data_IF_181318907004
#
_entry.id   IF_181318907004
#
_cell.length_a   1.000
_cell.length_b   1.000
_cell.length_c   1.000
_cell.angle_alpha   90.00
_cell.angle_beta   90.00
_cell.angle_gamma   90.00
#
_symmetry.space_group_name_H-M   'P 1'
#
loop_
_entity.id
_entity.type
_entity.pdbx_description
1 polymer ?
#
# COMPACT_ATOMS: atom_id res chain seq x y z
N UNK A 1 -13.36 -0.79 7.57
CA UNK A 1 -12.19 -0.78 8.57
C UNK A 1 -12.01 0.64 9.31
N UNK A 2 -11.49 -0.13 10.63
CA UNK A 2 -11.38 0.78 11.86
C UNK A 2 -10.52 2.66 11.19
N UNK A 3 -10.95 3.77 11.52
CA UNK A 3 -10.00 4.71 11.41
C UNK A 3 -8.75 4.66 11.68
N UNK A 4 -8.47 3.74 13.54
CA UNK A 4 -7.50 2.99 13.76
C UNK A 4 -6.73 2.60 12.87
N UNK A 5 -6.29 1.73 11.57
CA UNK A 5 -5.96 0.56 10.96
C UNK A 5 -4.93 2.14 10.04
N UNK A 6 -5.95 3.16 9.99
CA UNK A 6 -5.05 4.37 8.70
C UNK A 6 -4.12 5.31 9.55
N UNK A 7 -4.58 5.00 11.01
CA UNK A 7 -3.85 5.83 11.84
C UNK A 7 -2.01 5.25 12.05
N UNK A 8 -2.56 3.60 12.03
CA UNK A 8 -1.37 3.18 12.02
C UNK A 8 0.04 3.16 10.74
N UNK A 9 -1.11 2.67 9.47
CA UNK A 9 -0.25 3.41 8.44
C UNK A 9 0.50 4.31 7.99
N UNK A 10 -0.31 5.96 8.56
CA UNK A 10 -0.07 6.81 8.83
C UNK A 10 1.41 7.37 9.95
N UNK A 11 1.32 6.52 11.20
CA UNK A 11 2.28 6.41 12.14
C UNK A 11 3.47 5.75 11.18
N UNK A 12 3.26 4.80 10.96
CA UNK A 12 4.15 3.58 9.97
C UNK A 12 5.03 4.55 8.92
N UNK A 13 3.93 5.72 8.07
CA UNK A 13 4.51 6.59 7.23
C UNK A 13 5.58 7.77 7.86
N UNK A 14 4.83 8.49 8.54
CA UNK A 14 5.83 8.96 9.78
C UNK A 14 6.73 8.57 10.28
N UNK A 15 7.07 7.38 10.98
CA UNK A 15 8.35 6.62 11.80
C UNK A 15 9.16 6.18 10.38
N UNK A 16 8.59 5.64 9.53
CA UNK A 16 9.31 5.60 8.25
C UNK A 16 10.29 7.07 7.46
N UNK A 17 9.55 8.28 7.39
CA UNK A 17 10.04 9.15 7.30
C UNK A 17 10.59 9.77 7.89
N UNK A 18 11.06 9.57 9.12
CA UNK A 18 12.07 10.05 10.43
C UNK A 18 13.13 9.50 10.30
N UNK A 19 13.09 8.23 10.25
CA UNK A 19 14.11 7.40 10.13
C UNK A 19 15.15 8.05 8.38
N UNK A 20 14.29 8.24 7.60
CA UNK A 20 15.12 8.99 6.71
C UNK A 20 15.63 9.99 6.47
N UNK A 21 15.15 10.97 7.81
CA UNK A 21 15.60 12.49 8.23
C UNK A 21 16.32 12.49 9.92
N UNK A 22 17.61 12.38 9.66
CA UNK A 22 18.38 11.86 11.48
C UNK A 22 18.15 12.74 12.53
N UNK A 23 16.76 12.12 12.55
CA UNK A 23 16.18 12.62 14.37
C UNK A 23 15.30 11.62 15.12
N UNK A 24 16.44 11.37 15.92
CA UNK A 24 15.57 10.22 16.75
C UNK A 24 14.68 10.62 17.71
N UNK A 25 13.93 10.84 17.97
CA UNK A 25 12.46 10.64 18.84
C UNK A 25 12.06 9.03 19.16
N UNK A 26 12.02 9.07 20.88
CA UNK A 26 11.15 7.73 21.25
C UNK A 26 9.84 7.98 21.09
N UNK A 27 9.25 7.26 20.56
CA UNK A 27 7.28 7.17 20.94
C UNK A 27 7.10 6.26 22.00
N UNK A 28 7.09 6.73 23.03
CA UNK A 28 6.58 6.20 24.12
C UNK A 28 5.07 5.67 23.75
N UNK A 29 4.80 4.59 24.22
CA UNK A 29 3.59 4.35 24.08
C UNK A 29 2.02 4.65 24.85
N UNK A 30 1.96 5.86 24.85
CA UNK A 30 0.97 6.07 26.29
C UNK A 30 -0.19 6.90 25.89
N UNK A 31 -1.60 6.60 25.74
CA UNK A 31 -2.76 7.59 25.24
C UNK A 31 -2.82 8.11 23.40
N UNK A 32 -3.42 8.21 22.52
CA UNK A 32 -3.44 8.32 21.32
C UNK A 32 -4.65 9.66 21.56
N UNK A 33 -4.27 10.82 21.93
CA UNK A 33 -4.32 12.44 21.36
C UNK A 33 -3.00 12.96 20.85
N UNK A 34 -2.76 12.75 19.79
CA UNK A 34 -1.65 13.69 19.08
C UNK A 34 -1.65 13.58 17.68
N UNK A 35 -2.48 14.39 16.97
CA UNK A 35 -2.20 14.24 15.41
C UNK A 35 -1.03 14.66 14.76
N UNK A 36 -0.64 13.17 14.49
CA UNK A 36 0.80 13.32 14.17
C UNK A 36 1.48 14.06 12.81
N UNK A 37 1.78 15.27 12.60
CA UNK A 37 2.34 16.05 11.83
C UNK A 37 3.29 15.50 11.35
N UNK A 38 3.32 15.06 9.51
CA UNK A 38 4.88 15.04 8.67
C UNK A 38 4.72 16.66 9.07
N UNK A 39 6.12 17.03 9.59
CA UNK A 39 6.90 17.94 9.20
C UNK A 39 7.58 17.55 8.35
N UNK A 40 7.93 18.00 7.02
CA UNK A 40 8.91 18.11 6.30
C UNK A 40 10.07 19.08 6.64
N UNK A 41 11.30 19.14 6.64
CA UNK A 41 12.61 19.64 6.45
C UNK A 41 12.46 21.00 5.72
N UNK A 42 12.92 22.05 6.07
CA UNK A 42 12.62 23.31 5.08
C UNK A 42 13.18 23.17 3.90
N UNK A 43 12.68 23.52 2.90
CA UNK A 43 12.85 23.00 1.10
C UNK A 43 12.71 22.10 0.94
N UNK A 44 12.11 20.40 1.31
CA UNK A 44 11.70 19.52 1.23
C UNK A 44 10.06 19.95 1.02
N UNK A 45 9.72 19.67 -0.67
CA UNK A 45 8.11 19.63 -1.25
C UNK A 45 8.23 17.95 -1.45
N UNK A 46 6.98 17.48 -1.34
CA UNK A 46 6.33 16.60 -2.28
C UNK A 46 4.91 16.83 -3.05
N UNK A 47 5.24 17.11 -4.54
CA UNK A 47 4.15 17.33 -5.52
C UNK A 47 2.98 16.56 -5.39
N UNK A 48 3.08 15.29 -5.33
CA UNK A 48 2.16 14.07 -5.42
C UNK A 48 2.41 12.85 -4.46
N UNK A 49 1.22 11.83 -3.71
CA UNK A 49 1.40 11.26 -3.68
C UNK A 49 0.56 9.73 -4.94
N UNK A 50 1.96 9.29 -5.22
CA UNK A 50 1.86 7.84 -6.10
C UNK A 50 1.23 6.25 -5.44
N UNK A 51 0.05 5.88 -5.69
CA UNK A 51 -0.39 4.29 -5.34
C UNK A 51 0.34 3.26 -5.91
N UNK A 52 0.96 2.21 -5.53
CA UNK A 52 1.14 0.98 -6.36
C UNK A 52 0.55 -0.17 -5.79
N UNK A 53 -0.30 -1.37 -6.09
CA UNK A 53 -0.79 -2.33 -5.16
C UNK A 53 -1.94 -2.52 -5.47
N UNK A 54 -2.28 -3.34 -4.30
CA UNK A 54 -3.80 -3.57 -4.22
C UNK A 54 -4.82 -2.95 -3.16
N UNK A 55 -5.61 -3.96 -3.05
CA UNK A 55 -7.58 -3.07 -2.41
C UNK A 55 -7.05 -2.56 -1.23
N UNK A 56 -5.80 -2.87 -0.61
CA UNK A 56 -5.61 -1.89 1.18
C UNK A 56 -5.38 -0.49 0.65
N UNK A 57 -4.88 0.19 -0.28
CA UNK A 57 -4.76 1.60 -1.36
C UNK A 57 -5.48 1.67 -2.75
N UNK A 58 -5.76 0.79 -2.91
CA UNK A 58 -7.07 0.88 -4.34
C UNK A 58 -8.19 1.84 -4.19
N UNK A 59 -8.27 2.93 -4.91
CA UNK A 59 -9.04 3.96 -4.91
C UNK A 59 -10.33 4.12 -5.74
N UNK A 60 -10.36 2.97 -6.74
CA UNK A 60 -11.13 2.42 -7.50
C UNK A 60 -11.59 2.11 -8.36
N UNK A 61 -9.80 2.24 -9.10
CA UNK A 61 -9.71 1.05 -9.94
C UNK A 61 -10.14 -0.27 -11.10
N UNK A 62 -10.84 -1.09 -9.76
CA UNK A 62 -11.58 -2.01 -10.18
C UNK A 62 -12.95 -1.92 -10.56
N UNK A 63 -13.30 -0.79 -10.82
CA UNK A 63 -14.42 -0.52 -11.14
C UNK A 63 -14.80 -0.58 -12.00
N UNK A 64 -13.91 -0.22 -13.32
CA UNK A 64 -13.97 -0.58 -14.52
C UNK A 64 -13.29 -2.02 -15.48
N UNK A 65 -12.88 -2.94 -14.54
CA UNK A 65 -12.84 -4.11 -14.88
C UNK A 65 -13.32 -4.90 -14.97
N UNK A 66 -13.40 -5.99 -15.91
CA UNK A 66 -14.40 -7.34 -15.84
C UNK A 66 -13.92 -8.39 -14.81
N UNK A 67 -13.98 -7.84 -13.16
CA UNK A 67 -14.19 -8.79 -12.38
C UNK A 67 -14.94 -8.73 -11.05
N UNK A 68 -14.95 -9.11 -10.51
CA UNK A 68 -15.93 -9.57 -9.11
C UNK A 68 -15.71 -9.13 -8.14
N UNK A 69 -14.14 -9.03 -7.80
CA UNK A 69 -13.72 -7.55 -7.20
C UNK A 69 -13.37 -6.49 -7.31
N UNK A 70 -14.88 -5.97 -6.56
CA UNK A 70 -15.60 -4.27 -6.96
C UNK A 70 -15.89 -4.06 -5.58
N UNK A 71 -15.97 -2.99 -5.11
CA UNK A 71 -16.26 -2.29 -3.97
C UNK A 71 -17.35 -1.14 -3.93
N UNK A 72 -17.98 -1.06 -5.52
CA UNK A 72 -18.92 -0.21 -5.98
C UNK A 72 -19.93 -0.28 -5.62
N UNK A 73 -20.55 -1.27 -4.51
CA UNK A 73 -21.40 -1.35 -4.21
C UNK A 73 -22.12 -1.23 -2.12
N UNK A 74 -23.13 -0.96 -1.60
CA UNK A 74 -23.07 -1.13 -0.06
C UNK A 74 -22.75 -2.45 0.47
N UNK A 75 -21.86 -2.13 1.54
CA UNK A 75 -21.77 -0.83 2.52
C UNK A 75 -20.50 -0.26 2.43
N UNK A 76 -20.07 -0.78 1.37
CA UNK A 76 -18.62 0.21 0.90
C UNK A 76 -18.86 1.54 0.60
N UNK A 77 -18.07 2.89 1.00
CA UNK A 77 -18.22 4.18 1.14
C UNK A 77 -19.03 4.70 1.95
N UNK A 78 -19.81 4.20 3.24
CA UNK A 78 -20.41 4.78 3.99
C UNK A 78 -20.22 5.72 4.82
N UNK A 79 -18.82 6.19 5.24
CA UNK A 79 -18.07 6.80 5.92
C UNK A 79 -17.07 8.01 4.75
N UNK A 80 -17.99 7.73 3.63
CA UNK A 80 -17.20 8.16 2.67
C UNK A 80 -17.58 9.69 2.52
N UNK A 81 -17.45 10.91 1.98
CA UNK A 81 -17.80 12.43 2.25
C UNK A 81 -18.55 12.46 1.34
N UNK A 82 -19.50 11.73 0.76
CA UNK A 82 -21.09 11.62 -0.40
C UNK A 82 -21.60 10.37 0.29
N UNK A 83 -21.26 9.64 1.03
CA UNK A 83 -22.12 8.30 1.63
C UNK A 83 -21.88 6.96 0.45
N UNK A 84 -21.63 7.02 -0.47
CA UNK A 84 -21.33 6.87 -1.82
C UNK A 84 -20.56 5.46 -2.01
N UNK A 85 -20.69 4.28 -2.82
CA UNK A 85 -19.19 3.34 -2.86
C UNK A 85 -18.54 4.00 -4.00
N UNK A 86 -16.95 4.01 -3.49
CA UNK A 86 -16.40 4.66 -5.00
C UNK A 86 -15.71 3.66 -5.41
N UNK A 87 -15.80 2.35 -5.29
CA UNK A 87 -14.54 1.22 -5.55
C UNK A 87 -13.80 0.96 -4.69
N UNK A 88 -13.28 1.80 -3.60
CA UNK A 88 -12.26 1.61 -2.91
C UNK A 88 -12.61 0.39 -1.85
N UNK A 89 -12.00 -0.63 -1.22
CA UNK A 89 -12.35 -1.26 -0.61
C UNK A 89 -12.29 -0.96 1.03
N UNK A 90 -12.93 0.15 1.28
CA UNK A 90 -13.57 0.60 2.80
C UNK A 90 -14.64 0.94 3.05
N UNK A 91 -14.97 1.23 4.15
CA UNK A 91 -16.16 2.11 3.98
C UNK A 91 -16.03 3.90 4.05
N UNK A 92 -14.61 4.26 3.49
CA UNK A 92 -14.08 5.34 3.51
C UNK A 92 -12.69 5.47 2.87
N UNK A 93 -11.98 6.03 3.46
CA UNK A 93 -11.02 6.53 2.53
C UNK A 93 -9.33 5.54 2.96
N UNK A 94 -8.87 5.53 2.03
CA UNK A 94 -7.56 4.57 1.89
C UNK A 94 -6.70 4.85 2.69
N UNK A 95 -5.37 4.59 2.98
CA UNK A 95 -3.83 4.92 3.18
C UNK A 95 -3.51 6.09 2.24
N UNK A 96 -3.60 5.86 1.46
CA UNK A 96 -2.91 6.95 0.17
C UNK A 96 -3.48 8.25 0.58
N UNK A 97 -5.32 8.09 1.09
CA UNK A 97 -5.87 9.52 0.86
C UNK A 97 -5.30 10.09 2.16
N UNK A 98 -5.39 9.58 3.30
CA UNK A 98 -4.49 9.82 4.36
C UNK A 98 -3.17 10.45 4.28
N UNK A 99 -2.28 9.68 3.98
CA UNK A 99 -1.06 9.81 3.46
C UNK A 99 -1.02 11.69 3.01
N UNK A 100 -1.77 11.47 1.56
CA UNK A 100 -1.97 12.72 0.69
C UNK A 100 -2.76 14.01 1.61
N UNK A 101 -3.26 13.76 2.17
CA UNK A 101 -4.19 14.91 2.94
C UNK A 101 -3.08 15.50 3.95
N UNK A 102 -2.79 14.56 4.65
CA UNK A 102 -1.35 14.73 6.00
C UNK A 102 -0.44 15.36 5.60
N UNK A 103 -0.03 15.27 3.79
CA UNK A 103 1.19 16.24 3.03
C UNK A 103 0.67 17.23 2.84
N UNK A 104 -0.82 17.74 2.97
CA UNK A 104 -1.33 18.95 2.28
C UNK A 104 -1.29 18.80 0.62
N UNK A 105 -1.80 18.02 0.15
CA UNK A 105 -1.75 17.76 -0.97
C UNK A 105 -3.16 17.30 -1.86
N UNK A 106 -3.94 16.45 -1.03
CA UNK A 106 -5.31 16.41 -1.54
C UNK A 106 -6.08 15.75 -0.25
N UNK A 107 -7.48 15.78 -0.16
CA UNK A 107 -8.33 14.79 0.65
C UNK A 107 -8.47 13.67 0.29
N UNK A 108 -8.06 13.43 -0.93
CA UNK A 108 -8.52 11.93 -2.07
C UNK A 108 -6.94 12.25 -2.80
N UNK A 109 -6.82 10.92 -3.25
CA UNK A 109 -6.27 10.53 -4.66
C UNK A 109 -6.93 9.83 -5.34
N UNK A 110 -6.99 10.12 -6.89
CA UNK A 110 -8.03 9.29 -7.65
C UNK A 110 -7.62 8.23 -7.95
N UNK A 111 -8.69 7.61 -8.42
CA UNK A 111 -8.35 6.23 -9.42
C UNK A 111 -7.97 6.39 -10.95
N UNK A 112 -6.31 5.72 -11.51
CA UNK A 112 -6.02 6.26 -12.64
C UNK A 112 -7.11 5.31 -14.08
N UNK A 113 -7.64 4.76 -13.83
CA UNK A 113 -8.81 4.31 -14.94
C UNK A 113 -10.19 5.05 -14.66
N UNK A 114 -10.26 5.99 -13.12
CA UNK A 114 -11.72 6.39 -13.69
C UNK A 114 -11.92 7.59 -14.97
N UNK A 115 -13.45 7.23 -15.81
CA UNK A 115 -13.45 7.49 -16.78
C UNK A 115 -13.65 9.25 -16.61
N UNK A 116 -14.07 9.96 -15.41
CA UNK A 116 -14.14 11.22 -14.61
C UNK A 116 -12.74 11.98 -14.70
N UNK A 117 -11.69 11.37 -14.58
CA UNK A 117 -10.19 12.06 -14.23
C UNK A 117 -9.77 12.92 -15.38
N UNK A 118 -9.49 14.40 -14.55
CA UNK A 118 -9.40 15.36 -15.52
C UNK A 118 -7.72 15.19 -15.43
N UNK A 119 -7.26 15.90 -16.40
CA UNK A 119 -5.87 16.32 -16.66
C UNK A 119 -5.13 17.35 -15.10
N UNK A 120 -5.71 17.71 -14.25
CA UNK A 120 -5.42 18.43 -13.65
C UNK A 120 -5.45 17.70 -11.80
N UNK A 121 -6.50 16.99 -11.68
CA UNK A 121 -5.93 15.58 -11.51
C UNK A 121 -4.75 15.18 -11.12
N UNK A 122 -4.47 14.68 -12.08
CA UNK A 122 -2.65 14.22 -12.37
C UNK A 122 -1.99 14.66 -11.47
N UNK A 123 -1.55 15.93 -11.44
CA UNK A 123 -0.76 16.68 -10.97
C UNK A 123 -0.87 16.35 -9.43
N UNK A 124 -1.97 16.23 -8.74
CA UNK A 124 -1.64 15.96 -7.03
C UNK A 124 -1.53 14.67 -6.87
N UNK A 125 -1.03 13.57 -8.07
CA UNK A 125 -1.14 12.19 -7.25
C UNK A 125 -2.49 11.71 -7.97
N UNK A 126 -1.72 10.50 -7.96
CA UNK A 126 -2.63 9.06 -8.64
C UNK A 126 -2.14 7.77 -8.08
N UNK A 127 -3.49 6.94 -8.90
CA UNK A 127 -3.68 5.69 -7.75
C UNK A 127 -3.92 4.66 -8.74
N UNK A 128 -2.67 3.77 -9.23
CA UNK A 128 -2.98 2.68 -10.12
C UNK A 128 -2.71 1.18 -9.29
N UNK A 129 -3.14 0.97 -7.96
CA UNK A 129 -3.26 -0.16 -7.35
C UNK A 129 -5.03 -0.80 -7.62
N UNK A 130 -4.65 -1.92 -7.45
CA UNK A 130 -6.06 -2.48 -8.42
C UNK A 130 -6.45 -3.39 -7.03
N UNK A 131 -7.28 -3.72 -6.71
CA UNK A 131 -7.81 -4.82 -5.98
C UNK A 131 -7.92 -6.32 -5.97
N UNK A 132 -7.06 -7.47 -5.33
CA UNK A 132 -6.74 -8.36 -5.92
C UNK A 132 -5.11 -8.77 -6.49
N UNK A 133 -4.21 -7.66 -6.51
CA UNK A 133 -3.25 -7.63 -7.08
C UNK A 133 -2.29 -7.86 -6.12
N UNK A 134 -1.07 -8.58 -6.58
CA UNK A 134 0.28 -9.02 -5.94
C UNK A 134 1.43 -8.93 -6.72
N UNK A 135 2.67 -9.59 -5.82
CA UNK A 135 4.08 -9.64 -6.79
C UNK A 135 4.05 -10.51 -7.57
N UNK A 136 3.46 -11.84 -7.45
CA UNK A 136 3.15 -12.96 -8.62
C UNK A 136 2.29 -12.50 -9.39
N UNK A 137 2.55 -12.24 -10.28
CA UNK A 137 1.98 -12.90 -11.70
C UNK A 137 0.88 -13.56 -12.12
N UNK A 138 0.69 -15.06 -11.26
CA UNK A 138 -0.60 -15.32 -11.03
C UNK A 138 -1.41 -14.87 -10.44
N UNK A 139 -1.01 -13.59 -9.24
CA UNK A 139 -2.19 -13.72 -8.39
C UNK A 139 -3.46 -12.32 -9.19
N UNK A 140 -2.84 -11.29 -9.62
CA UNK A 140 -3.84 -10.72 -10.60
C UNK A 140 -4.44 -11.34 -11.67
N UNK A 141 -3.83 -12.59 -12.55
CA UNK A 141 -4.43 -13.07 -13.32
C UNK A 141 -5.70 -14.22 -12.87
N UNK A 142 -5.52 -14.91 -11.82
CA UNK A 142 -6.43 -15.78 -11.25
C UNK A 142 -8.57 -15.07 -11.23
N UNK A 143 -8.00 -13.43 -10.51
CA UNK A 143 -8.92 -12.65 -10.22
C UNK A 143 -9.30 -11.43 -11.57
N UNK A 144 -8.38 -11.47 -12.31
CA UNK A 144 -8.74 -10.78 -13.76
C UNK A 144 -8.88 -9.19 -13.53
N UNK A 145 -7.68 -9.08 -12.09
CA UNK A 145 -7.61 -7.31 -12.10
C UNK A 145 -5.81 -7.37 -12.76
N UNK A 146 -5.76 -5.56 -12.40
CA UNK A 146 -4.66 -4.94 -12.79
C UNK A 146 -3.08 -5.72 -12.19
N UNK A 147 -2.27 -6.19 -13.04
CA UNK A 147 -1.08 -6.97 -12.51
C UNK A 147 -0.41 -5.62 -12.22
N UNK A 148 0.89 -5.61 -11.36
CA UNK A 148 1.59 -4.75 -10.93
C UNK A 148 2.87 -4.34 -12.01
N UNK A 149 3.20 -4.73 -13.12
CA UNK A 149 3.93 -4.95 -14.58
C UNK A 149 2.74 -3.65 -15.25
N UNK A 150 1.15 -4.07 -15.10
CA UNK A 150 0.15 -3.15 -16.42
C UNK A 150 0.42 -1.91 -15.26
N UNK A 151 0.12 -1.96 -13.49
CA UNK A 151 0.48 -0.44 -12.97
C UNK A 151 1.52 0.34 -12.98
N UNK A 152 3.17 -0.46 -14.04
CA UNK A 152 4.14 0.72 -14.01
C UNK A 152 3.80 0.78 -15.61
N UNK A 153 3.64 0.22 -16.45
CA UNK A 153 2.96 0.77 -17.69
C UNK A 153 1.58 1.86 -17.64
N UNK A 154 0.96 1.68 -16.73
CA UNK A 154 0.20 3.01 -16.29
C UNK A 154 0.90 4.06 -15.88
N UNK A 155 1.85 3.49 -14.89
CA UNK A 155 2.82 5.00 -14.88
C UNK A 155 3.54 5.71 -15.75
N UNK A 156 3.93 4.76 -16.80
CA UNK A 156 4.60 5.06 -17.73
C UNK A 156 3.94 5.74 -18.71
N UNK A 157 2.60 5.81 -18.91
CA UNK A 157 1.53 6.81 -19.34
C UNK A 157 1.73 7.86 -18.80
N UNK A 158 1.13 7.99 -17.69
CA UNK A 158 0.86 8.91 -16.44
C UNK A 158 1.97 10.22 -16.67
N UNK A 159 3.41 9.71 -17.08
CA UNK A 159 4.44 10.64 -16.86
C UNK A 159 4.43 10.92 -18.71
N UNK A 160 4.38 10.60 -19.26
CA UNK A 160 3.67 11.51 -20.43
C UNK A 160 2.27 12.11 -20.70
N UNK A 161 1.47 11.50 -19.77
CA UNK A 161 0.25 12.74 -19.62
C UNK A 161 0.89 14.01 -18.57
N UNK A 162 1.31 14.22 -17.82
CA UNK A 162 1.64 15.07 -17.15
C UNK A 162 2.83 16.08 -17.31
N UNK A 163 3.62 15.11 -18.50
CA UNK A 163 4.68 15.96 -19.01
C UNK A 163 3.69 17.06 -20.30
N UNK A 164 2.98 16.44 -21.06
CA UNK A 164 1.82 16.99 -21.98
C UNK A 164 1.35 18.00 -21.42
N UNK A 165 0.97 18.07 -19.97
CA UNK A 165 0.35 19.36 -19.49
C UNK A 165 1.33 20.71 -18.57
N UNK A 166 2.83 19.88 -18.24
CA UNK A 166 3.31 20.52 -17.42
C UNK A 166 4.41 21.17 -17.85
N UNK A 167 5.14 20.07 -19.30
CA UNK A 167 6.38 20.34 -19.42
C UNK A 167 7.30 19.35 -19.38
N UNK A 168 8.25 19.01 -20.16
CA UNK A 168 9.44 17.72 -19.36
C UNK A 168 9.70 18.21 -17.95
N UNK A 169 10.75 19.44 -17.52
CA UNK A 169 11.17 19.34 -16.46
C UNK A 169 10.41 19.90 -15.46
N UNK A 170 9.13 20.40 -15.45
CA UNK A 170 8.34 19.92 -14.13
C UNK A 170 7.95 18.83 -14.40
N UNK A 171 7.81 17.93 -15.14
CA UNK A 171 7.00 16.73 -14.73
C UNK A 171 8.14 15.39 -13.95
N UNK A 172 9.26 15.72 -14.49
CA UNK A 172 10.77 15.35 -14.50
C UNK A 172 10.71 15.42 -13.01
N UNK A 173 10.72 16.81 -12.43
CA UNK A 173 10.30 17.24 -10.83
C UNK A 173 9.41 16.68 -10.49
N UNK A 174 8.13 16.44 -10.28
CA UNK A 174 7.40 15.87 -10.16
C UNK A 174 7.26 14.21 -9.41
N UNK A 175 8.04 13.62 -10.75
CA UNK A 175 8.32 12.13 -10.60
C UNK A 175 9.50 12.15 -10.07
N UNK A 176 10.40 12.66 -9.70
CA UNK A 176 11.49 12.83 -8.77
C UNK A 176 11.18 12.76 -7.27
N UNK A 177 10.07 13.80 -7.34
CA UNK A 177 9.90 14.68 -5.14
C UNK A 177 8.67 14.27 -4.97
N UNK A 178 7.69 12.97 -5.66
CA UNK A 178 6.63 12.57 -5.42
C UNK A 178 6.72 11.57 -4.62
N UNK A 179 5.72 11.03 -3.26
CA UNK A 179 5.95 9.71 -2.49
C UNK A 179 5.55 8.67 -3.24
N UNK A 180 6.30 7.49 -3.20
CA UNK A 180 5.53 6.61 -3.95
C UNK A 180 5.36 5.58 -2.83
N UNK A 181 4.07 4.72 -2.78
CA UNK A 181 3.63 3.75 -1.69
C UNK A 181 3.09 2.60 -2.59
N UNK A 182 3.99 1.61 -1.90
CA UNK A 182 3.91 -0.09 -2.83
C UNK A 182 3.12 -0.64 -1.70
N UNK A 183 2.17 -1.42 -1.85
CA UNK A 183 1.28 -2.67 -0.74
C UNK A 183 0.91 -3.44 -1.79
N UNK A 184 1.46 -4.50 -1.55
CA UNK A 184 1.12 -5.73 -2.58
C UNK A 184 0.98 -7.11 -2.19
N UNK A 185 1.70 -7.43 -0.85
CA UNK A 185 1.76 -8.71 -0.36
C UNK A 185 0.71 -9.65 -0.06
N UNK A 186 -0.04 -8.82 0.28
CA UNK A 186 -1.42 -9.84 1.16
C UNK A 186 -1.89 -10.98 0.37
N UNK A 187 -2.35 -10.73 -0.73
CA UNK A 187 -3.08 -11.65 -2.08
C UNK A 187 -1.82 -12.72 -2.51
N UNK A 188 -0.64 -12.68 -2.38
CA UNK A 188 0.27 -13.60 -2.77
C UNK A 188 -0.03 -14.33 -1.77
N UNK A 189 0.08 -14.11 -0.22
CA UNK A 189 0.40 -15.33 0.73
C UNK A 189 -0.46 -15.64 1.16
N UNK A 190 -1.70 -14.83 1.22
CA UNK A 190 -3.24 -15.09 1.85
C UNK A 190 -3.38 -16.14 0.75
N UNK A 191 -3.78 -15.79 -1.03
CA UNK A 191 -4.14 -16.44 -1.73
C UNK A 191 -3.92 -17.47 -3.42
N UNK A 192 -2.71 -16.45 -3.43
CA UNK A 192 -1.80 -17.29 -4.21
C UNK A 192 -1.10 -18.58 -4.25
N UNK A 193 -0.56 -18.35 -2.78
CA UNK A 193 0.19 -19.27 -2.34
C UNK A 193 -0.50 -20.81 -2.35
N UNK A 194 -1.59 -20.71 -2.29
CA UNK A 194 -2.29 -22.30 -2.26
C UNK A 194 -2.32 -22.79 -3.99
N UNK A 195 -2.45 -21.94 -4.88
CA UNK A 195 -2.23 -22.57 -5.97
C UNK A 195 -0.55 -22.32 -6.48
N UNK A 196 0.24 -21.80 -6.13
CA UNK A 196 1.78 -21.86 -6.01
C UNK A 196 2.48 -23.36 -5.01
N UNK A 197 1.66 -23.46 -4.12
CA UNK A 197 2.40 -24.79 -3.26
C UNK A 197 2.64 -26.01 -3.46
N UNK A 198 2.16 -26.65 -4.98
CA UNK A 198 2.47 -27.65 -5.74
C UNK A 198 4.11 -26.81 -6.05
N UNK A 199 4.66 -26.02 -6.30
CA UNK A 199 5.65 -25.61 -6.50
C UNK A 199 7.17 -24.86 -5.65
N UNK A 200 6.49 -24.12 -4.69
CA UNK A 200 7.20 -23.43 -3.46
C UNK A 200 6.69 -24.50 -2.68
N UNK A 201 7.45 -24.67 -1.03
CA UNK A 201 6.70 -24.46 -0.17
C UNK A 201 6.80 -23.32 0.64
N UNK A 202 6.33 -23.56 1.87
CA UNK A 202 6.63 -22.03 2.62
C UNK A 202 7.18 -21.00 3.31
N UNK A 203 8.70 -21.65 2.96
CA UNK A 203 9.86 -20.84 3.17
C UNK A 203 10.20 -20.07 1.86
N UNK A 204 10.14 -21.20 0.80
CA UNK A 204 10.91 -20.63 -0.79
C UNK A 204 10.14 -19.19 -1.40
N UNK A 205 7.88 -19.54 -1.05
CA UNK A 205 7.41 -18.54 -1.72
C UNK A 205 7.48 -17.33 -1.02
N UNK A 206 7.89 -17.03 0.17
CA UNK A 206 8.20 -15.60 0.86
C UNK A 206 9.48 -15.52 0.29
N UNK A 207 10.63 -16.17 -0.08
CA UNK A 207 11.92 -15.39 -0.13
C UNK A 207 11.45 -14.90 -2.22
N UNK A 208 10.53 -15.99 -2.61
CA UNK A 208 10.56 -15.90 -4.10
C UNK A 208 9.48 -14.50 -4.29
N UNK A 209 8.72 -13.79 -3.28
CA UNK A 209 7.90 -12.74 -3.18
C UNK A 209 8.74 -11.77 -2.80
N UNK A 210 9.76 -11.52 -2.63
CA UNK A 210 10.88 -10.57 -1.91
C UNK A 210 11.63 -10.38 -3.13
N UNK A 211 12.21 -11.32 -4.07
CA UNK A 211 13.05 -11.19 -4.67
C UNK A 211 11.60 -10.08 -5.91
N UNK A 212 10.77 -10.71 -6.38
CA UNK A 212 9.84 -10.32 -6.99
C UNK A 212 9.30 -8.55 -6.51
N UNK A 213 9.30 -8.36 -5.09
CA UNK A 213 9.23 -7.05 -4.66
C UNK A 213 10.22 -6.24 -5.18
N UNK A 214 11.86 -6.46 -4.95
CA UNK A 214 12.82 -5.70 -5.24
C UNK A 214 13.07 -5.54 -6.13
N UNK A 215 12.79 -6.64 -7.39
CA UNK A 215 12.57 -6.11 -9.03
C UNK A 215 11.85 -5.09 -9.44
N UNK A 216 10.44 -5.37 -8.89
CA UNK A 216 9.20 -4.40 -9.14
C UNK A 216 10.02 -2.72 -8.34
N UNK A 217 10.01 -2.78 -7.24
CA UNK A 217 10.56 -1.38 -6.75
C UNK A 217 11.92 -0.67 -7.46
N UNK A 218 12.65 -2.11 -8.17
CA UNK A 218 14.10 -1.65 -9.39
C UNK A 218 13.49 -0.94 -10.16
N UNK A 219 12.66 -1.27 -10.99
CA UNK A 219 11.98 -1.17 -12.02
C UNK A 219 11.10 0.43 -11.85
N UNK A 220 10.47 0.42 -10.69
CA UNK A 220 9.86 1.68 -10.24
C UNK A 220 11.13 2.69 -10.14
N UNK A 221 12.22 2.49 -9.77
CA UNK A 221 13.30 3.77 -9.34
C UNK A 221 13.75 3.71 -10.76
N UNK A 222 14.25 2.82 -12.00
CA UNK A 222 14.12 3.26 -13.24
C UNK A 222 13.21 4.30 -13.76
N UNK A 223 12.15 4.14 -13.72
CA UNK A 223 11.13 5.06 -14.22
C UNK A 223 11.37 6.68 -13.51
N UNK A 224 12.35 6.30 -12.73
CA UNK A 224 12.25 7.90 -12.17
C UNK A 224 11.94 8.23 -10.40
N UNK A 225 11.57 7.25 -9.97
CA UNK A 225 11.19 7.47 -8.74
C UNK A 225 12.15 7.36 -7.67
N UNK A 226 12.18 8.28 -6.38
CA UNK A 226 12.93 8.44 -5.62
C UNK A 226 12.60 8.15 -4.06
N UNK A 227 11.18 8.99 -3.89
CA UNK A 227 10.95 8.57 -2.72
C UNK A 227 10.20 7.39 -2.53
N UNK A 228 10.71 6.27 -2.02
CA UNK A 228 10.18 4.98 -2.37
C UNK A 228 9.36 4.30 -0.72
N UNK A 229 8.53 4.13 -0.65
CA UNK A 229 8.08 3.55 0.79
C UNK A 229 7.18 1.96 0.50
N UNK A 230 8.31 0.81 1.03
CA UNK A 230 7.17 -0.26 0.32
C UNK A 230 6.48 -0.67 2.06
N UNK A 231 5.80 -1.28 1.81
CA UNK A 231 5.09 -2.08 3.04
C UNK A 231 5.78 -2.96 3.42
N UNK A 232 5.77 -3.95 4.81
CA UNK A 232 5.46 -4.96 5.15
C UNK A 232 4.08 -6.11 4.88
N UNK A 233 4.43 -6.77 4.49
CA UNK A 233 3.35 -7.87 4.81
C UNK A 233 2.51 -7.85 6.20
N UNK A 234 1.02 -7.92 6.34
CA UNK A 234 0.36 -7.72 7.55
C UNK A 234 0.05 -9.31 7.97
N UNK A 235 -0.66 -9.42 9.03
CA UNK A 235 -0.67 -10.55 9.77
C UNK A 235 -1.78 -11.37 8.29
N UNK A 236 -1.54 -11.78 7.59
CA UNK A 236 -2.25 -12.21 6.76
C UNK A 236 -3.02 -13.29 7.14
N UNK A 237 -2.66 -14.30 7.89
CA UNK A 237 -3.49 -15.33 8.39
C UNK A 237 -4.67 -15.32 9.43
N UNK A 238 -4.64 -13.71 9.42
CA UNK A 238 -5.61 -13.19 10.34
C UNK A 238 -6.55 -12.57 9.79
N UNK A 239 -6.59 -12.75 8.16
CA UNK A 239 -7.68 -12.01 7.56
C UNK A 239 -8.96 -12.42 7.66
N UNK A 240 -10.12 -12.15 7.35
CA UNK A 240 -11.72 -12.39 7.64
C UNK A 240 -11.37 -14.13 6.94
N UNK A 241 -11.15 -14.02 6.00
CA UNK A 241 -11.43 -14.90 4.64
C UNK A 241 -10.26 -15.97 5.22
N UNK A 242 -9.54 -15.76 5.66
CA UNK A 242 -8.16 -17.06 6.17
C UNK A 242 -8.67 -17.41 7.52
N UNK A 243 -9.24 -16.85 8.40
CA UNK A 243 -9.87 -16.97 9.49
C UNK A 243 -11.03 -18.17 9.35
N UNK A 244 -12.13 -17.76 8.36
CA UNK A 244 -12.70 -18.61 8.27
C UNK A 244 -12.68 -20.16 7.82
N UNK A 245 -11.58 -20.21 6.79
CA UNK A 245 -11.40 -21.24 6.17
C UNK A 245 -10.22 -21.74 7.35
N UNK A 246 -9.84 -21.62 8.16
CA UNK A 246 -8.90 -21.63 9.27
C UNK A 246 -9.48 -22.78 10.28
N UNK A 247 -11.10 -23.47 10.16
CA UNK A 247 -11.72 -24.43 10.59
C UNK A 247 -12.84 -23.17 11.70
N UNK A 248 -13.89 -23.59 12.56
CA UNK A 248 -14.90 -22.90 13.52
C UNK A 248 -14.77 -22.29 14.49
N UNK A 249 -13.20 -22.49 15.07
CA UNK A 249 -12.81 -21.62 15.68
C UNK A 249 -12.43 -20.30 14.83
N UNK A 250 -12.17 -20.23 13.67
CA UNK A 250 -11.91 -18.52 13.43
C UNK A 250 -10.49 -18.30 13.79
N UNK A 251 -9.92 -19.17 14.41
CA UNK A 251 -8.08 -18.55 14.69
C UNK A 251 -6.99 -18.16 13.53
N UNK A 252 -6.09 -17.22 13.50
CA UNK A 252 -5.30 -16.85 12.69
C UNK A 252 -5.07 -17.91 12.27
N UNK A 253 -4.42 -18.28 10.87
CA UNK A 253 -3.15 -19.59 10.55
C UNK A 253 -2.12 -19.28 10.78
N UNK A 254 -1.28 -19.67 12.09
CA UNK A 254 0.23 -19.35 12.38
C UNK A 254 0.97 -19.97 11.04
N UNK A 255 0.87 -20.56 10.35
CA UNK A 255 1.70 -20.39 8.78
C UNK A 255 1.68 -19.64 8.07
N UNK A 256 0.61 -18.86 8.07
CA UNK A 256 0.65 -18.15 6.86
C UNK A 256 1.22 -16.63 7.14
N UNK A 257 0.76 -16.35 8.85
CA UNK A 257 1.59 -15.69 9.73
C UNK A 257 3.25 -15.66 9.42
N UNK A 258 3.46 -17.26 9.61
CA UNK A 258 5.05 -17.37 9.55
C UNK A 258 5.61 -16.50 8.44
N UNK A 259 5.14 -17.11 6.96
CA UNK A 259 5.05 -16.61 5.80
C UNK A 259 5.33 -15.38 5.71
N UNK A 260 4.51 -14.34 6.31
CA UNK A 260 4.97 -12.50 6.02
C UNK A 260 6.03 -12.50 7.01
N UNK A 261 6.05 -13.02 7.90
CA UNK A 261 7.13 -12.49 8.58
C UNK A 261 8.15 -13.04 7.93
N UNK A 262 7.97 -14.09 7.43
CA UNK A 262 9.50 -14.51 7.23
C UNK A 262 9.79 -13.34 5.37
N UNK A 263 8.70 -13.22 4.65
CA UNK A 263 9.04 -11.84 3.00
C UNK A 263 9.40 -10.98 4.39
N UNK A 264 8.91 -10.40 5.17
CA UNK A 264 9.14 -9.15 5.69
C UNK A 264 10.75 -9.31 6.37
N UNK A 265 11.25 -10.45 6.88
CA UNK A 265 12.82 -10.55 7.48
C UNK A 265 13.60 -10.66 6.20
N UNK A 266 12.95 -10.87 5.04
CA UNK A 266 13.93 -11.06 3.65
C UNK A 266 13.60 -9.71 3.40
N UNK A 267 12.54 -8.95 3.11
CA UNK A 267 12.80 -7.98 2.02
C UNK A 267 13.27 -6.43 2.46
N UNK A 268 13.47 -6.64 3.91
CA UNK A 268 13.37 -5.34 4.50
C UNK A 268 15.35 -4.97 4.52
N UNK A 269 16.37 -5.92 4.59
CA UNK A 269 17.69 -6.02 4.22
C UNK A 269 17.86 -5.99 2.46
N UNK A 270 17.00 -6.26 1.61
CA UNK A 270 17.80 -6.58 0.10
C UNK A 270 16.88 -5.02 0.13
N UNK A 271 15.73 -4.33 0.72
CA UNK A 271 15.55 -3.01 0.14
C UNK A 271 16.59 -2.11 0.77
N UNK A 272 17.42 -2.44 1.63
CA UNK A 272 18.38 -1.71 2.08
C UNK A 272 19.86 -1.75 1.24
N UNK A 273 19.64 -3.09 0.69
CA UNK A 273 21.03 -3.39 -0.54
C UNK A 273 20.30 -1.87 -1.96
N UNK A 274 19.41 -2.45 -2.44
CA UNK A 274 18.67 -1.67 -3.47
C UNK A 274 18.77 -0.31 -2.87
N UNK A 275 18.88 0.51 -1.91
CA UNK A 275 18.53 1.71 -1.62
C UNK A 275 20.39 1.86 -2.03
N UNK A 276 21.45 1.64 -1.47
CA UNK A 276 22.67 1.31 -1.47
C UNK A 276 22.90 1.45 -2.98
N UNK A 277 22.77 0.84 -3.65
CA UNK A 277 22.47 0.28 -5.26
C UNK A 277 21.91 1.38 -6.56
N UNK A 278 20.92 2.36 -5.43
CA UNK A 278 19.82 3.31 -6.31
C UNK A 278 20.49 5.11 -5.83
N UNK A 279 21.43 5.45 -6.25
CA UNK A 279 21.76 6.64 -5.64
C UNK A 279 20.79 8.00 -5.90
N UNK A 280 20.76 8.82 -4.85
CA UNK A 280 19.67 10.12 -4.65
C UNK A 280 18.30 9.07 -4.29
N UNK A 281 17.93 7.64 -4.07
CA UNK A 281 16.94 7.47 -3.53
C UNK A 281 16.79 7.38 -1.91
N UNK A 282 15.19 7.47 -2.07
CA UNK A 282 14.60 7.31 -0.25
C UNK A 282 14.00 6.07 -0.10
N UNK A 283 14.23 4.87 -0.15
CA UNK A 283 13.67 3.46 -0.43
C UNK A 283 13.42 3.32 1.03
N UNK A 284 12.71 3.12 1.50
CA UNK A 284 12.06 2.72 2.66
C UNK A 284 11.23 1.60 3.09
N UNK A 285 11.42 0.55 3.84
CA UNK A 285 10.60 -0.51 4.14
C UNK A 285 9.66 -0.05 5.68
N UNK A 286 8.67 -0.20 5.22
CA UNK A 286 7.35 0.31 6.33
C UNK A 286 6.67 -0.74 6.84
N UNK A 287 7.38 -1.28 7.89
CA UNK A 287 7.43 -2.30 9.15
C UNK A 287 5.37 -1.85 9.71
N UNK A 288 4.35 -2.90 9.26
CA UNK A 288 3.09 -2.36 9.93
C UNK A 288 2.52 -3.72 10.57
N UNK A 289 3.31 -4.97 10.28
CA UNK A 289 2.63 -6.24 10.53
C UNK A 289 3.05 -6.17 12.38
N UNK A 290 3.62 -6.09 12.76
CA UNK A 290 3.38 -5.96 14.90
C UNK A 290 2.31 -5.09 15.23
N UNK A 291 1.96 -3.71 14.38
CA UNK A 291 1.06 -2.82 14.82
C UNK A 291 -0.41 -3.11 14.40
N UNK A 292 -0.50 -4.38 13.57
CA UNK A 292 -1.77 -4.65 12.73
C UNK A 292 -1.85 -5.93 14.02
N UNK A 293 -0.82 -6.50 14.31
CA UNK A 293 -0.97 -7.86 15.15
C UNK A 293 -1.64 -7.66 16.21
N UNK A 294 -0.75 -6.59 16.91
CA UNK A 294 -1.29 -6.04 18.19
C UNK A 294 -2.56 -5.42 18.55
N UNK A 295 -3.23 -4.66 17.25
CA UNK A 295 -4.43 -4.70 17.53
C UNK A 295 -5.50 -5.86 17.06
N UNK A 296 -4.86 -6.84 16.46
CA UNK A 296 -5.95 -7.73 16.40
C UNK A 296 -5.86 -8.62 18.04
N UNK A 297 -4.77 -9.12 18.57
CA UNK A 297 -4.72 -9.42 20.13
C UNK A 297 -5.40 -8.43 20.92
N UNK A 298 -5.10 -7.28 21.08
CA UNK A 298 -5.21 -6.40 21.60
C UNK A 298 -6.19 -5.23 21.50
N UNK A 299 -7.80 -5.63 20.56
CA UNK A 299 -8.76 -4.80 20.11
C UNK A 299 -9.39 -3.62 21.49
N UNK A 300 -9.50 -4.28 22.52
CA UNK A 300 -9.72 -3.15 23.79
C UNK A 300 -8.85 -1.73 23.98
N UNK A 301 -7.54 -1.60 23.47
CA UNK A 301 -6.54 -1.09 23.53
C UNK A 301 -6.85 0.31 22.51
N UNK A 302 -7.69 0.06 21.85
CA UNK A 302 -7.71 0.57 20.47
C UNK A 302 -9.17 0.69 20.19
N UNK A 303 -9.70 0.91 21.01
CA UNK A 303 -11.31 1.01 21.47
C UNK A 303 -12.26 0.05 19.90
N UNK A 304 -11.68 -1.15 19.54
CA UNK A 304 -12.49 -2.07 18.63
C UNK A 304 -12.96 -3.09 19.66
N UNK A 305 -14.51 -2.93 19.04
CA UNK A 305 -14.96 -4.16 19.72
C UNK A 305 -14.43 -5.21 19.37
N UNK A 306 -14.62 -6.28 19.65
CA UNK A 306 -13.90 -8.09 19.24
C UNK A 306 -14.54 -8.66 18.74
N UNK A 307 -16.17 -8.36 18.51
CA UNK A 307 -17.11 -9.08 17.94
C UNK A 307 -17.08 -9.06 16.15
N UNK A 308 -15.95 -7.60 15.68
CA UNK A 308 -16.03 -8.01 14.58
C UNK A 308 -14.71 -9.26 13.20
N UNK A 309 -14.09 -9.51 14.37
CA UNK A 309 -13.16 -10.71 13.47
C UNK A 309 -13.46 -11.68 13.08
#
# INVERSE_FOLDING_TARGET
MSSLVYFVFLLAVVKASRNTLHEKSEVDAEKPKLAATIMLPRNVTIPGVIAFGDSIVDSGNNNNLRTILKCNFPPYGQDFGGKFATGRFSDGRVPSDFVAERLGIAKTIPAYLDPALKGKDLLKGINFASGGSGYDPLTAKIVRVVSLEDQLKYFEEYKGKIKAIVGEEKANYMVENSLYLVVASSNDLAHTYIARSLRYNSTEYPDYLADMTSKFVKKLYGLGARRIAVFSAVPVGCLPSRRTLNGVKRKCSENLNKMALQFNAKLSPELVALRKKSPGSKIVFVEVYDILHNMIENPKKYDMKCDIL
#
